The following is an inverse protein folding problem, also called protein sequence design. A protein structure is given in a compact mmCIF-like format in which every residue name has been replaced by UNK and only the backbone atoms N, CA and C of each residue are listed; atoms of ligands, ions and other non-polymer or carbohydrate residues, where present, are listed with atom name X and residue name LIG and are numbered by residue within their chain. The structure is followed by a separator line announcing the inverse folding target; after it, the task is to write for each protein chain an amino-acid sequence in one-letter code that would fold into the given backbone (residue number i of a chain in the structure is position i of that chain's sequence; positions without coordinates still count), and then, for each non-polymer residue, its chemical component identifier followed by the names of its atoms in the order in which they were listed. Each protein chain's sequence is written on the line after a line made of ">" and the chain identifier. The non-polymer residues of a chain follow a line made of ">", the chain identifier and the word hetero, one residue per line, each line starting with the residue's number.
data_IF_612366399110
#
_entry.id   IF_612366399110
#
_cell.length_a   1.000
_cell.length_b   1.000
_cell.length_c   1.000
_cell.angle_alpha   90.00
_cell.angle_beta   90.00
_cell.angle_gamma   90.00
#
_symmetry.space_group_name_H-M   'P 1'
#
loop_
_entity.id
_entity.type
_entity.pdbx_description
1 polymer ?
#
# COMPACT_ATOMS: atom_id res chain seq x y z
N UNK A 1 -0.21 -16.53 -23.54
CA UNK A 1 0.48 -14.88 -23.23
C UNK A 1 0.73 -14.99 -22.06
N UNK A 2 2.14 -15.58 -20.84
CA UNK A 2 2.13 -15.24 -19.70
C UNK A 2 2.98 -13.81 -19.22
N UNK A 3 3.47 -13.17 -20.31
CA UNK A 3 4.45 -11.63 -20.31
C UNK A 3 3.34 -10.67 -20.19
N UNK A 4 1.95 -10.70 -20.18
CA UNK A 4 1.33 -9.56 -20.31
C UNK A 4 0.85 -9.67 -19.01
N UNK A 5 0.28 -10.65 -18.36
CA UNK A 5 -0.14 -10.76 -16.91
C UNK A 5 0.51 -10.38 -15.89
N UNK A 6 2.22 -10.98 -16.24
CA UNK A 6 2.76 -10.32 -15.46
C UNK A 6 3.30 -8.86 -15.26
N UNK A 7 3.30 -8.43 -16.50
CA UNK A 7 3.40 -7.05 -16.92
C UNK A 7 2.22 -6.12 -15.99
N UNK A 8 1.32 -6.85 -15.65
CA UNK A 8 -0.23 -6.58 -15.57
C UNK A 8 0.04 -6.73 -13.76
N UNK A 9 0.28 -6.97 -13.45
CA UNK A 9 0.51 -7.73 -12.20
C UNK A 9 1.66 -6.78 -11.50
N UNK A 10 2.36 -6.46 -12.29
CA UNK A 10 3.64 -5.47 -11.69
C UNK A 10 3.02 -3.98 -11.76
N UNK A 11 2.17 -3.83 -12.81
CA UNK A 11 1.67 -2.11 -12.33
C UNK A 11 0.79 -2.27 -11.81
N UNK A 12 -0.43 -3.12 -11.70
CA UNK A 12 -1.32 -3.38 -10.61
C UNK A 12 -0.50 -3.29 -8.87
N UNK A 13 0.35 -3.75 -8.50
CA UNK A 13 1.38 -3.59 -7.77
C UNK A 13 2.03 -2.28 -7.55
N UNK A 14 2.08 -1.30 -8.70
CA UNK A 14 2.63 0.11 -8.79
C UNK A 14 1.45 1.08 -7.90
N UNK A 15 0.33 0.74 -8.87
CA UNK A 15 -0.94 1.45 -8.93
C UNK A 15 -1.48 1.15 -6.94
N UNK A 16 -1.11 -0.05 -6.75
CA UNK A 16 -1.52 -0.47 -5.09
C UNK A 16 -1.06 0.55 -4.24
N UNK A 17 0.17 0.55 -4.57
CA UNK A 17 1.59 1.49 -3.83
C UNK A 17 0.86 2.89 -3.47
N UNK A 18 0.56 3.51 -4.38
CA UNK A 18 0.59 4.70 -4.49
C UNK A 18 -0.40 4.96 -3.95
N UNK A 19 -2.11 4.30 -3.32
CA UNK A 19 -3.04 4.05 -3.23
C UNK A 19 -2.83 3.86 -1.55
N UNK A 20 -1.91 2.89 -1.61
CA UNK A 20 -1.44 2.29 -0.23
C UNK A 20 -0.62 3.11 0.90
N UNK A 21 0.59 4.02 0.44
CA UNK A 21 0.85 5.17 0.51
C UNK A 21 0.13 6.62 0.79
N UNK A 22 -1.50 7.19 0.11
CA UNK A 22 -1.91 7.46 0.31
C UNK A 22 -2.57 7.56 1.19
N UNK A 23 -3.37 6.10 1.43
CA UNK A 23 -4.14 5.60 2.68
C UNK A 23 -3.43 5.83 3.77
N UNK A 24 -2.51 5.28 4.21
CA UNK A 24 -1.27 5.58 5.30
C UNK A 24 -0.91 7.06 5.47
N UNK A 25 -0.74 7.88 4.99
CA UNK A 25 -0.72 9.15 5.36
C UNK A 25 -2.39 9.69 6.34
N UNK A 26 -3.44 9.42 5.96
CA UNK A 26 -4.44 9.62 6.28
C UNK A 26 -4.75 9.10 7.50
N UNK A 27 -4.17 7.79 7.18
CA UNK A 27 -4.81 6.55 8.54
C UNK A 27 -3.36 7.17 9.71
N UNK A 28 -2.06 7.65 9.41
CA UNK A 28 -1.27 7.89 10.40
C UNK A 28 -1.47 9.26 11.36
N UNK A 29 -2.16 10.27 10.16
CA UNK A 29 -3.32 11.28 10.92
C UNK A 29 -4.12 11.31 11.88
N UNK A 30 -5.07 10.48 11.48
CA UNK A 30 -5.95 10.00 12.71
C UNK A 30 -5.77 9.41 14.08
N UNK A 31 -4.47 8.35 13.64
CA UNK A 31 -3.63 7.55 14.76
C UNK A 31 -2.72 8.56 15.45
N UNK A 32 -2.47 9.44 15.47
CA UNK A 32 -2.09 10.88 16.22
C UNK A 32 -0.49 10.73 16.31
N UNK A 33 0.22 11.49 16.99
CA UNK A 33 1.39 11.56 17.65
C UNK A 33 2.13 10.04 18.20
N UNK A 34 1.56 9.15 18.34
CA UNK A 34 1.71 7.88 19.01
C UNK A 34 1.43 7.02 18.10
N UNK A 35 1.22 6.77 17.09
CA UNK A 35 0.78 5.63 16.30
C UNK A 35 0.50 4.60 16.66
N UNK A 36 -0.56 3.64 16.07
CA UNK A 36 -0.47 2.14 16.64
C UNK A 36 0.50 1.22 15.65
N UNK A 37 0.66 0.97 16.92
CA UNK A 37 2.01 -0.46 16.38
C UNK A 37 1.19 -1.55 15.80
N UNK A 38 1.10 -1.90 14.68
CA UNK A 38 1.11 -2.96 14.43
C UNK A 38 2.18 -3.98 14.45
N UNK A 39 1.90 -4.85 15.47
CA UNK A 39 2.62 -5.93 15.20
C UNK A 39 2.38 -7.07 14.79
N UNK A 40 2.78 -7.66 14.08
CA UNK A 40 2.43 -8.93 13.16
C UNK A 40 3.49 -10.18 13.84
N UNK A 41 2.40 -10.62 14.17
CA UNK A 41 2.72 -12.64 15.07
C UNK A 41 2.92 -13.39 14.06
#
# INVERSE_FOLDING_TARGET
>A
MRCQDEHKARLGGYVLHDEADHWWVNANQRLGSGGAVITWA
#
